data_IF_303008856261
#
_entry.id   IF_303008856261
#
_cell.length_a   1.000
_cell.length_b   1.000
_cell.length_c   1.000
_cell.angle_alpha   90.00
_cell.angle_beta   90.00
_cell.angle_gamma   90.00
#
_symmetry.space_group_name_H-M   'P 1'
#
loop_
_entity.id
_entity.type
_entity.pdbx_description
1 polymer ?
#
# COMPACT_ATOMS: atom_id res chain seq x y z
N UNK A 1 -5.65 -26.56 0.00
CA UNK A 1 -4.70 -26.14 -0.89
C UNK A 1 -2.87 -25.72 0.01
N UNK A 2 -1.69 -26.73 -0.35
CA UNK A 2 -0.92 -26.12 0.19
C UNK A 2 -0.54 -24.60 -0.07
N UNK A 3 -0.12 -24.25 0.98
CA UNK A 3 0.34 -22.62 1.47
C UNK A 3 2.07 -22.49 0.91
N UNK A 4 2.14 -21.49 -0.18
CA UNK A 4 3.34 -20.92 -0.32
C UNK A 4 4.10 -19.84 0.19
N UNK A 5 5.09 -19.56 0.09
CA UNK A 5 5.72 -18.66 0.19
C UNK A 5 6.77 -18.17 -0.61
N UNK A 6 6.68 -16.61 -0.72
CA UNK A 6 7.50 -16.13 -2.23
C UNK A 6 8.58 -15.21 -0.74
N UNK A 7 9.61 -15.03 -1.29
CA UNK A 7 10.64 -14.14 -0.99
C UNK A 7 11.40 -14.04 -1.45
N UNK A 8 11.79 -12.60 -1.66
CA UNK A 8 12.57 -11.66 -2.53
C UNK A 8 13.93 -12.24 -1.56
N UNK A 9 15.34 -11.97 -2.18
CA UNK A 9 16.14 -11.75 -1.55
C UNK A 9 17.73 -11.84 -2.03
N UNK A 10 18.96 -11.59 -1.58
CA UNK A 10 20.04 -11.63 -2.03
C UNK A 10 20.37 -13.03 -2.21
N UNK A 11 21.07 -13.74 -3.38
CA UNK A 11 21.71 -15.14 -3.86
C UNK A 11 22.55 -15.48 -2.60
N UNK A 12 23.78 -14.72 -2.04
CA UNK A 12 24.51 -15.13 -0.79
C UNK A 12 23.56 -15.70 0.36
N UNK A 13 22.49 -15.31 0.89
CA UNK A 13 21.46 -15.76 1.98
C UNK A 13 21.08 -17.01 1.32
N UNK A 14 20.90 -17.50 0.29
CA UNK A 14 20.29 -19.08 -0.29
C UNK A 14 20.42 -20.10 1.19
N UNK A 15 21.52 -20.00 1.40
CA UNK A 15 21.63 -21.12 2.79
C UNK A 15 20.93 -21.06 3.72
N UNK A 16 20.81 -19.97 4.30
CA UNK A 16 20.13 -19.53 5.17
C UNK A 16 18.64 -19.69 5.25
N UNK A 17 18.26 -19.47 3.98
CA UNK A 17 17.02 -19.10 3.66
C UNK A 17 16.87 -20.92 3.58
N UNK A 18 17.08 -21.70 2.78
CA UNK A 18 16.68 -23.15 2.89
C UNK A 18 16.97 -23.43 4.17
N UNK A 19 17.66 -23.23 4.99
CA UNK A 19 18.12 -24.01 6.27
C UNK A 19 17.31 -23.57 7.26
N UNK A 20 16.14 -22.06 7.16
CA UNK A 20 14.89 -21.92 7.87
C UNK A 20 13.95 -22.69 7.34
N UNK A 21 13.52 -22.39 5.77
CA UNK A 21 12.87 -23.54 5.27
C UNK A 21 12.49 -24.59 5.69
N UNK A 22 13.65 -25.75 5.92
CA UNK A 22 13.66 -26.85 6.11
C UNK A 22 13.24 -27.09 7.62
N UNK A 23 13.82 -26.02 8.74
CA UNK A 23 13.39 -26.22 9.96
C UNK A 23 12.18 -25.65 10.62
N UNK A 24 10.87 -25.06 9.30
CA UNK A 24 9.75 -24.74 9.32
C UNK A 24 8.71 -25.21 8.63
N UNK A 25 8.83 -26.92 7.70
CA UNK A 25 8.39 -27.54 6.75
C UNK A 25 8.20 -27.03 5.61
N UNK A 26 8.34 -26.11 5.18
CA UNK A 26 8.97 -25.26 4.00
C UNK A 26 9.93 -25.87 2.94
N UNK A 27 9.48 -26.39 2.14
CA UNK A 27 10.44 -27.06 1.13
C UNK A 27 10.42 -26.15 -0.44
N UNK A 28 11.68 -25.43 -0.65
CA UNK A 28 11.87 -24.65 -1.45
C UNK A 28 11.68 -25.35 -2.95
N UNK A 29 11.03 -24.83 -3.74
CA UNK A 29 10.68 -25.36 -5.02
C UNK A 29 11.06 -24.89 -6.20
N UNK A 30 10.89 -23.41 -6.08
CA UNK A 30 11.85 -22.61 -7.60
C UNK A 30 12.88 -21.93 -6.68
N UNK A 31 13.69 -21.59 -7.28
CA UNK A 31 14.79 -20.50 -6.89
C UNK A 31 14.92 -19.54 -8.60
N UNK A 32 14.41 -18.60 -8.85
CA UNK A 32 14.92 -17.63 -9.75
C UNK A 32 15.48 -16.62 -9.68
N UNK A 33 16.81 -16.61 -10.15
CA UNK A 33 17.52 -15.57 -10.45
C UNK A 33 17.45 -14.39 -11.01
N UNK A 34 17.87 -13.34 -10.86
CA UNK A 34 18.23 -12.25 -11.91
C UNK A 34 19.39 -11.76 -11.66
N UNK A 35 19.79 -11.12 -12.92
CA UNK A 35 21.21 -10.33 -13.12
C UNK A 35 21.06 -8.99 -13.83
N UNK A 36 21.93 -7.42 -13.45
CA UNK A 36 21.63 -7.17 -14.05
C UNK A 36 21.77 -6.59 -15.69
N UNK A 37 23.11 -7.66 -16.00
CA UNK A 37 23.41 -7.56 -17.43
C UNK A 37 23.69 -9.34 -17.35
N UNK A 38 23.23 -9.72 -19.10
CA UNK A 38 23.88 -10.91 -19.41
C UNK A 38 25.36 -11.33 -19.44
N UNK A 39 25.82 -12.23 -18.17
CA UNK A 39 27.18 -13.08 -18.06
C UNK A 39 27.27 -12.57 -16.92
N UNK A 40 26.68 -11.58 -16.17
CA UNK A 40 26.85 -11.05 -14.71
C UNK A 40 26.50 -11.85 -13.57
N UNK A 41 27.16 -12.12 -12.48
CA UNK A 41 26.69 -12.68 -11.24
C UNK A 41 25.15 -12.17 -10.97
N UNK A 42 24.56 -12.79 -10.30
CA UNK A 42 23.02 -12.71 -9.46
C UNK A 42 23.28 -11.89 -8.39
N UNK A 43 22.38 -10.64 -8.06
CA UNK A 43 22.41 -9.98 -7.11
C UNK A 43 20.76 -9.98 -6.46
N UNK A 44 19.72 -10.74 -7.41
CA UNK A 44 18.77 -10.95 -6.62
C UNK A 44 17.84 -12.42 -7.41
N UNK A 45 17.46 -13.12 -5.93
CA UNK A 45 16.68 -13.85 -6.47
C UNK A 45 15.38 -14.34 -6.12
N UNK A 46 14.31 -14.82 -6.20
CA UNK A 46 13.55 -14.74 -5.77
C UNK A 46 13.25 -16.49 -5.35
N UNK A 47 12.34 -17.01 -4.39
CA UNK A 47 12.14 -18.28 -3.54
C UNK A 47 10.98 -18.57 -3.57
N UNK A 48 10.76 -19.48 -4.17
CA UNK A 48 9.34 -19.97 -3.62
C UNK A 48 8.99 -21.55 -3.02
N UNK A 49 8.43 -21.66 -1.99
CA UNK A 49 8.45 -22.77 -0.77
C UNK A 49 6.93 -22.68 -0.36
N UNK A 50 6.99 -24.73 -0.34
CA UNK A 50 5.38 -24.99 -0.53
C UNK A 50 5.95 -25.22 0.86
N UNK A 51 4.52 -25.30 2.14
CA UNK A 51 4.36 -26.19 3.31
C UNK A 51 4.03 -27.55 2.96
N UNK A 52 4.66 -28.80 3.82
CA UNK A 52 4.29 -29.60 4.19
C UNK A 52 4.15 -30.90 2.75
N UNK A 53 5.48 -30.33 1.88
CA UNK A 53 5.56 -31.17 0.73
C UNK A 53 7.43 -32.49 0.73
N UNK A 54 7.18 -32.87 0.01
CA UNK A 54 8.69 -33.38 0.20
C UNK A 54 9.49 -32.35 0.03
N UNK A 55 11.00 -32.72 0.39
CA UNK A 55 12.02 -31.31 0.65
C UNK A 55 12.75 -31.98 -0.93
N UNK A 56 12.22 -32.35 -1.81
CA UNK A 56 12.86 -32.66 -2.90
C UNK A 56 12.19 -31.45 -4.04
N UNK A 57 12.54 -31.73 -5.21
CA UNK A 57 11.87 -30.83 -6.51
C UNK A 57 12.56 -29.60 -6.65
N UNK A 58 13.61 -28.83 -6.53
CA UNK A 58 13.83 -27.96 -6.53
C UNK A 58 13.56 -27.65 -8.03
N UNK A 59 13.56 -26.71 -8.50
CA UNK A 59 13.51 -25.99 -10.29
C UNK A 59 14.64 -24.81 -9.87
N UNK A 60 16.24 -24.61 -10.41
CA UNK A 60 16.56 -23.46 -10.65
C UNK A 60 16.56 -22.88 -11.93
N UNK A 61 15.72 -21.93 -11.93
CA UNK A 61 15.27 -21.17 -13.43
C UNK A 61 16.72 -20.39 -14.02
N UNK A 62 16.51 -20.18 -15.56
CA UNK A 62 17.49 -19.36 -15.99
C UNK A 62 17.02 -18.00 -15.19
N UNK A 63 18.43 -17.38 -15.42
CA UNK A 63 18.30 -16.11 -15.00
C UNK A 63 17.67 -15.11 -15.46
N UNK A 64 17.15 -13.91 -15.13
CA UNK A 64 16.02 -13.20 -15.60
C UNK A 64 16.78 -11.89 -15.60
N UNK A 65 17.52 -11.42 -16.92
CA UNK A 65 18.12 -10.30 -17.20
C UNK A 65 17.35 -9.15 -17.10
N UNK A 66 17.68 -8.19 -16.37
CA UNK A 66 17.11 -7.05 -15.92
C UNK A 66 16.97 -5.92 -16.72
N UNK A 67 18.24 -5.49 -17.42
CA UNK A 67 18.61 -4.10 -18.08
C UNK A 67 19.16 -5.04 -19.61
N UNK A 68 18.63 -4.27 -20.99
CA UNK A 68 19.03 -4.18 -22.09
C UNK A 68 20.56 -3.80 -22.41
N UNK A 69 20.69 -3.85 -22.90
CA UNK A 69 22.20 -3.41 -23.61
C UNK A 69 22.17 -2.01 -23.69
N UNK A 70 21.13 -1.11 -23.98
CA UNK A 70 21.11 0.07 -23.73
C UNK A 70 20.81 1.04 -22.20
N UNK A 71 20.95 0.25 -21.56
CA UNK A 71 20.69 0.03 -20.24
C UNK A 71 19.14 0.45 -19.65
N UNK A 72 18.17 0.00 -20.54
CA UNK A 72 16.58 0.06 -20.38
C UNK A 72 16.19 -0.95 -19.77
N UNK A 73 15.19 -1.22 -19.12
CA UNK A 73 14.51 -2.38 -18.64
C UNK A 73 14.71 -3.43 -20.33
N UNK A 74 15.08 -4.66 -19.84
CA UNK A 74 14.72 -5.90 -21.05
C UNK A 74 12.99 -5.92 -21.17
N UNK A 75 12.43 -6.32 -22.48
CA UNK A 75 11.41 -6.08 -22.91
C UNK A 75 10.55 -7.05 -21.52
N UNK A 76 11.26 -8.35 -21.60
CA UNK A 76 10.53 -9.46 -20.27
C UNK A 76 10.04 -8.27 -19.13
N UNK A 77 11.42 -7.95 -18.85
CA UNK A 77 11.00 -6.95 -17.26
C UNK A 77 10.33 -5.85 -17.79
N UNK A 78 9.97 -4.93 -18.96
CA UNK A 78 9.44 -3.84 -19.04
C UNK A 78 7.19 -4.79 -19.55
N UNK A 79 7.43 -5.63 -19.81
CA UNK A 79 6.16 -5.97 -19.37
C UNK A 79 5.89 -6.53 -17.80
N UNK A 80 6.84 -7.00 -17.13
CA UNK A 80 6.48 -7.22 -15.75
C UNK A 80 6.37 -5.61 -15.04
N UNK A 81 6.87 -4.70 -15.34
CA UNK A 81 6.95 -3.68 -14.77
C UNK A 81 5.47 -2.75 -15.35
N UNK A 82 5.56 -3.16 -16.79
CA UNK A 82 4.32 -2.23 -17.80
C UNK A 82 2.94 -2.33 -16.78
N UNK A 83 2.56 -1.53 -16.00
CA UNK A 83 1.50 -0.63 -15.68
C UNK A 83 0.53 -0.89 -16.79
N UNK A 84 -0.31 -1.21 -17.13
CA UNK A 84 -1.47 -0.70 -18.12
C UNK A 84 -1.63 0.77 -18.78
N UNK A 85 -1.66 1.21 -19.54
CA UNK A 85 -2.13 2.68 -19.80
C UNK A 85 -3.26 3.12 -18.73
N UNK A 86 -4.53 2.24 -18.14
CA UNK A 86 -4.91 2.55 -17.18
C UNK A 86 -4.56 2.87 -16.19
N UNK A 87 -3.04 2.02 -15.53
CA UNK A 87 -2.74 2.06 -14.48
C UNK A 87 -1.51 3.13 -14.44
N UNK A 88 -1.14 3.82 -15.85
CA UNK A 88 -0.51 5.01 -16.14
C UNK A 88 -1.33 6.20 -15.90
N UNK A 89 -2.76 5.94 -16.41
CA UNK A 89 -3.67 7.28 -16.22
C UNK A 89 -3.69 7.37 -14.28
N UNK A 90 -4.24 6.50 -14.09
CA UNK A 90 -3.94 5.91 -12.57
C UNK A 90 -3.17 6.71 -11.46
N UNK A 91 -1.71 6.47 -11.97
CA UNK A 91 -0.29 7.28 -11.27
C UNK A 91 -0.19 8.96 -11.95
N UNK A 92 -0.44 9.10 -13.41
CA UNK A 92 -0.27 10.43 -13.60
C UNK A 92 -1.63 11.50 -12.98
N UNK A 93 -2.62 10.90 -12.77
CA UNK A 93 -3.75 10.89 -11.82
C UNK A 93 -3.19 11.25 -10.16
N UNK A 94 -2.34 11.98 -9.78
CA UNK A 94 -1.67 12.20 -8.49
C UNK A 94 -2.65 11.96 -7.46
N UNK A 95 -3.12 10.87 -6.71
CA UNK A 95 -4.23 10.73 -5.87
C UNK A 95 -4.23 11.71 -4.44
N UNK A 96 -4.81 12.64 -4.88
CA UNK A 96 -4.53 13.47 -3.79
C UNK A 96 -5.68 12.99 -2.52
N UNK A 97 -4.73 13.09 -1.54
CA UNK A 97 -5.07 12.35 -0.31
C UNK A 97 -5.36 14.12 0.60
N UNK A 98 -6.92 13.65 1.22
CA UNK A 98 -7.81 14.87 2.13
C UNK A 98 -7.97 14.54 3.41
N UNK A 99 -7.63 15.19 4.60
CA UNK A 99 -7.97 14.98 5.77
C UNK A 99 -9.54 15.57 5.67
N UNK A 100 -10.41 15.42 6.28
CA UNK A 100 -11.68 16.10 6.70
C UNK A 100 -12.37 16.30 7.89
N UNK A 101 -13.18 17.04 8.11
CA UNK A 101 -13.99 17.62 9.29
C UNK A 101 -15.28 17.57 9.18
N UNK A 102 -16.37 16.83 9.24
CA UNK A 102 -17.41 16.12 9.76
C UNK A 102 -17.95 16.80 10.90
N UNK A 103 -18.58 17.93 11.23
CA UNK A 103 -20.23 18.17 12.10
C UNK A 103 -21.01 16.70 11.45
N UNK A 104 -21.31 16.54 12.87
CA UNK A 104 -22.23 15.75 13.08
C UNK A 104 -23.49 15.93 13.85
N UNK A 105 -24.55 15.18 13.71
CA UNK A 105 -26.06 16.10 14.15
C UNK A 105 -25.84 16.70 15.60
N UNK A 106 -25.24 15.78 16.85
CA UNK A 106 -24.85 16.05 18.08
C UNK A 106 -24.07 17.42 18.24
N UNK A 107 -23.62 18.04 16.82
CA UNK A 107 -22.81 18.84 17.15
C UNK A 107 -21.33 18.31 17.10
N UNK A 108 -20.68 17.05 17.50
CA UNK A 108 -19.38 16.39 17.75
C UNK A 108 -18.76 16.80 16.45
N UNK A 109 -17.29 16.95 16.34
CA UNK A 109 -16.60 16.84 14.86
C UNK A 109 -16.29 15.76 14.91
N UNK A 110 -16.10 14.97 13.80
CA UNK A 110 -15.19 13.62 13.14
C UNK A 110 -14.23 14.19 12.23
N UNK A 111 -13.05 13.75 12.91
CA UNK A 111 -11.58 14.20 11.72
C UNK A 111 -11.49 12.29 10.89
N UNK A 112 -11.47 12.80 9.88
CA UNK A 112 -10.98 11.49 9.12
C UNK A 112 -10.02 11.70 7.67
N UNK A 113 -9.54 10.94 7.11
CA UNK A 113 -8.94 10.91 5.65
C UNK A 113 -9.92 10.08 4.35
N UNK A 114 -9.55 10.57 3.50
CA UNK A 114 -9.96 10.39 2.26
C UNK A 114 -9.07 10.54 1.05
N UNK A 115 -9.69 9.43 -0.33
CA UNK A 115 -8.91 10.48 -1.38
C UNK A 115 -10.59 10.69 -2.20
N UNK A 116 -11.25 10.10 -2.13
CA UNK A 116 -12.62 10.74 -2.54
C UNK A 116 -13.85 11.25 -1.39
N UNK A 117 -13.73 12.78 -1.07
CA UNK A 117 -14.56 13.78 -0.52
C UNK A 117 -16.26 12.92 -0.51
N UNK A 118 -16.52 13.34 -1.97
CA UNK A 118 -17.89 13.25 -1.71
C UNK A 118 -18.41 12.10 -1.73
N UNK A 119 -18.18 10.54 -2.41
CA UNK A 119 -18.34 9.26 -2.12
C UNK A 119 -18.46 9.11 -0.85
N UNK A 120 -17.10 10.20 -0.07
CA UNK A 120 -17.00 9.38 1.52
C UNK A 120 -18.08 9.89 2.37
N UNK A 121 -18.36 11.34 2.27
CA UNK A 121 -19.68 11.82 2.54
C UNK A 121 -20.91 11.40 2.53
N UNK A 122 -20.95 10.68 1.11
CA UNK A 122 -22.42 10.09 1.05
C UNK A 122 -22.24 8.83 1.43
N UNK A 123 -21.33 8.30 1.83
CA UNK A 123 -21.20 6.96 2.43
C UNK A 123 -21.51 6.93 4.50
N UNK A 124 -20.93 7.86 5.03
CA UNK A 124 -21.28 8.66 5.97
C UNK A 124 -23.00 8.53 6.37
N UNK A 125 -23.38 9.42 5.13
CA UNK A 125 -25.44 9.65 4.99
C UNK A 125 -25.41 8.23 5.19
N UNK A 126 -24.93 7.73 3.95
CA UNK A 126 -25.82 5.87 3.64
C UNK A 126 -25.90 5.46 5.32
N UNK A 127 -24.85 5.50 6.38
CA UNK A 127 -24.79 4.74 7.57
C UNK A 127 -23.55 3.43 7.00
N UNK A 128 -22.97 3.59 5.78
CA UNK A 128 -21.97 2.58 5.76
C UNK A 128 -20.73 3.41 5.87
N UNK A 129 -20.36 4.54 6.70
CA UNK A 129 -19.23 5.16 7.17
C UNK A 129 -18.98 4.50 8.81
N UNK A 130 -17.78 5.05 9.26
CA UNK A 130 -17.71 4.88 10.44
C UNK A 130 -18.86 4.59 11.78
N UNK A 131 -18.37 3.50 12.18
CA UNK A 131 -19.16 3.34 13.48
C UNK A 131 -19.89 4.51 14.15
N UNK A 132 -18.46 5.27 14.47
CA UNK A 132 -18.80 6.67 15.01
C UNK A 132 -19.65 7.53 14.38
N UNK A 133 -20.30 7.76 13.35
CA UNK A 133 -20.79 8.82 12.62
C UNK A 133 -22.29 8.12 11.97
N UNK A 134 -22.22 6.58 12.14
CA UNK A 134 -23.19 5.82 11.86
C UNK A 134 -24.91 6.40 12.76
N UNK A 135 -24.65 6.31 13.97
CA UNK A 135 -25.46 7.10 15.02
C UNK A 135 -25.19 8.63 15.27
N UNK A 136 -24.89 9.58 14.10
CA UNK A 136 -24.85 10.69 14.49
C UNK A 136 -24.82 11.37 13.12
N UNK A 137 -25.80 10.38 12.08
CA UNK A 137 -26.01 11.08 10.77
C UNK A 137 -27.54 12.15 11.31
N UNK A 138 -27.70 13.00 10.11
CA UNK A 138 -27.16 13.31 9.17
C UNK A 138 -25.81 14.08 9.59
N UNK A 139 -24.54 14.03 8.37
CA UNK A 139 -23.26 14.88 8.97
C UNK A 139 -22.77 15.70 7.60
N UNK A 140 -22.60 16.90 8.02
CA UNK A 140 -21.99 17.81 7.26
C UNK A 140 -20.70 17.99 7.01
N UNK A 141 -19.90 18.05 5.79
CA UNK A 141 -18.55 18.58 5.63
C UNK A 141 -18.19 19.74 5.80
N UNK A 142 -17.39 20.07 6.83
CA UNK A 142 -16.95 21.35 7.37
C UNK A 142 -15.72 22.35 6.97
N UNK A 143 -15.17 21.43 6.59
CA UNK A 143 -13.47 21.24 6.24
C UNK A 143 -13.16 20.34 5.77
N UNK A 144 -12.08 20.76 4.55
CA UNK A 144 -10.69 19.77 3.93
C UNK A 144 -9.51 20.34 3.72
N UNK A 145 -8.95 19.37 3.30
CA UNK A 145 -7.04 20.15 3.55
C UNK A 145 -6.77 18.30 2.56
N UNK A 146 -5.86 19.47 1.40
CA UNK A 146 -5.60 18.27 0.29
C UNK A 146 -4.30 18.24 0.73
N UNK A 147 -3.48 16.70 0.15
CA UNK A 147 -1.90 16.30 0.15
C UNK A 147 -1.83 15.50 -0.65
N UNK A 148 -0.40 15.68 -1.08
CA UNK A 148 -0.20 14.94 -2.39
C UNK A 148 0.42 13.31 -1.49
N UNK A 149 0.52 13.43 -0.08
CA UNK A 149 1.11 12.37 0.44
C UNK A 149 0.09 11.71 1.88
N UNK A 150 -0.27 10.49 1.46
CA UNK A 150 -0.87 9.78 2.06
C UNK A 150 -0.80 9.72 3.65
N UNK A 151 0.74 9.64 4.06
CA UNK A 151 1.09 9.59 5.36
C UNK A 151 1.04 11.18 5.58
N UNK A 152 1.01 12.12 5.21
CA UNK A 152 1.18 13.46 5.50
C UNK A 152 -0.56 13.82 5.95
N UNK A 153 -1.68 13.73 5.21
CA UNK A 153 -2.90 13.09 5.28
C UNK A 153 -3.29 12.39 7.01
N UNK A 154 -2.57 11.41 7.04
CA UNK A 154 -3.07 10.67 7.96
C UNK A 154 -2.32 11.26 9.58
N UNK A 155 -0.61 11.94 9.32
CA UNK A 155 -0.23 13.15 10.07
C UNK A 155 -1.31 13.84 10.84
N UNK A 156 -2.25 14.68 9.69
CA UNK A 156 -2.86 15.62 9.89
C UNK A 156 -4.35 15.13 10.75
N UNK A 157 -4.83 14.08 10.28
CA UNK A 157 -5.88 13.67 11.35
C UNK A 157 -5.31 13.36 12.59
N UNK A 158 -4.52 12.63 12.65
CA UNK A 158 -4.08 12.28 14.05
C UNK A 158 -3.45 13.34 14.46
N UNK A 159 -3.00 14.48 14.43
CA UNK A 159 -2.65 15.58 15.11
C UNK A 159 -3.98 16.54 15.31
N UNK A 160 -4.80 16.58 14.58
CA UNK A 160 -6.53 16.90 14.58
C UNK A 160 -6.82 16.27 15.64
N UNK A 161 -7.40 14.59 15.85
CA UNK A 161 -7.92 14.24 16.79
C UNK A 161 -7.52 14.24 18.08
N UNK A 162 -5.70 14.81 18.44
CA UNK A 162 -5.40 14.93 19.66
C UNK A 162 -5.68 16.13 20.39
N UNK A 163 -6.28 16.77 19.80
CA UNK A 163 -6.45 18.55 20.28
C UNK A 163 -7.83 18.36 21.07
N UNK A 164 -8.11 19.17 22.02
CA UNK A 164 -9.00 19.51 22.73
C UNK A 164 -10.16 20.24 22.00
N UNK A 165 -11.55 19.97 22.39
CA UNK A 165 -12.40 20.33 21.76
C UNK A 165 -12.27 22.22 21.31
N UNK A 166 -12.03 23.14 22.88
CA UNK A 166 -11.85 24.63 22.60
C UNK A 166 -10.62 24.84 21.41
N UNK A 167 -9.81 24.13 21.32
CA UNK A 167 -8.51 24.29 20.27
C UNK A 167 -9.57 24.20 18.46
N UNK A 168 -9.83 22.62 18.29
CA UNK A 168 -10.74 22.33 17.20
C UNK A 168 -11.50 23.30 16.65
N UNK A 169 -12.46 24.23 17.75
CA UNK A 169 -13.74 25.15 17.36
C UNK A 169 -12.38 26.13 16.67
N UNK A 170 -11.69 26.79 17.70
CA UNK A 170 -10.58 27.73 16.99
C UNK A 170 -10.24 27.55 16.05
N UNK A 171 -9.61 26.74 15.54
CA UNK A 171 -8.89 25.65 14.28
C UNK A 171 -9.88 26.36 13.34
N UNK A 172 -11.00 25.38 13.50
CA UNK A 172 -12.44 25.41 11.93
C UNK A 172 -12.94 26.99 11.51
N UNK A 173 -12.78 27.93 12.80
CA UNK A 173 -13.12 29.02 12.87
C UNK A 173 -12.10 29.92 11.89
N UNK A 174 -11.13 29.65 11.98
CA UNK A 174 -9.47 30.20 11.70
C UNK A 174 -9.92 30.18 10.28
N UNK A 175 -10.07 28.87 9.33
CA UNK A 175 -10.16 28.37 8.19
C UNK A 175 -11.72 28.60 7.78
N UNK A 176 -12.08 29.74 7.93
CA UNK A 176 -13.40 29.63 7.53
C UNK A 176 -14.58 28.96 7.64
N UNK A 177 -14.78 27.62 8.49
CA UNK A 177 -15.38 26.37 8.88
C UNK A 177 -16.96 27.00 9.35
N UNK A 178 -18.55 26.89 8.68
CA UNK A 178 -19.32 27.62 9.58
C UNK A 178 -20.02 26.03 10.29
N UNK A 179 -19.85 26.02 11.89
CA UNK A 179 -21.05 25.02 12.30
C UNK A 179 -21.30 25.70 13.56
#
# INVERSE_FOLDING_TARGET
MKGKMFMVHRPERLGEIAYYCMKHDLSIKVVQPFVSHRGEDSNLVIVEAVKHTASDGLVLKDAIEVHAKNGDFSPRIQRIIRETPEDRKRHEQKEKYYFYVLLCRDGSFYGGFTNDLAHRLKMHNSGKGAKYTKARRPVKMIYHEEFDDKSLALKREYWFKHHTRKWKESFLRKHSAHF
#
